data_IF_302670311702
#
_entry.id   IF_302670311702
#
_cell.length_a   1.000
_cell.length_b   1.000
_cell.length_c   1.000
_cell.angle_alpha   90.00
_cell.angle_beta   90.00
_cell.angle_gamma   90.00
#
_symmetry.space_group_name_H-M   'P 1'
#
loop_
_entity.id
_entity.type
_entity.pdbx_description
1 polymer ?
#
# COMPACT_ATOMS: atom_id res chain seq x y z
N UNK A 1 16.50 -12.10 1.87
CA UNK A 1 15.06 -11.19 1.78
C UNK A 1 14.69 -10.62 0.94
N UNK A 2 13.72 -11.18 -0.11
CA UNK A 2 12.99 -10.49 -0.80
C UNK A 2 12.44 -9.29 -0.78
N UNK A 3 12.08 -8.00 -1.05
CA UNK A 3 11.50 -6.95 -0.10
C UNK A 3 9.96 -7.24 -1.03
N UNK A 4 9.06 -7.64 0.01
CA UNK A 4 8.12 -7.90 -0.90
C UNK A 4 6.82 -6.47 -1.53
N UNK A 5 7.15 -5.74 -0.55
CA UNK A 5 6.91 -4.46 -0.93
C UNK A 5 7.49 -2.90 -1.38
N UNK A 6 7.01 -2.26 -2.38
CA UNK A 6 7.40 -1.09 -2.74
C UNK A 6 6.38 -0.12 -2.13
N UNK A 7 7.21 1.11 -1.53
CA UNK A 7 6.33 2.29 -1.30
C UNK A 7 6.85 3.60 -2.06
N UNK A 8 6.31 3.98 -2.98
CA UNK A 8 6.81 5.41 -3.99
C UNK A 8 5.95 6.45 -2.85
N UNK A 9 6.65 7.48 -2.71
CA UNK A 9 5.79 8.71 -2.03
C UNK A 9 6.46 10.34 -3.36
N UNK A 10 5.59 10.71 -3.91
CA UNK A 10 6.19 11.27 -4.77
C UNK A 10 7.16 11.11 -6.23
N UNK A 11 6.96 9.51 -6.61
CA UNK A 11 7.50 8.88 -7.40
C UNK A 11 9.06 8.59 -6.50
N UNK A 12 9.10 8.72 -5.25
CA UNK A 12 10.66 8.45 -4.85
C UNK A 12 10.58 7.30 -3.91
N UNK A 13 11.10 6.27 -3.75
CA UNK A 13 10.79 4.72 -3.09
C UNK A 13 11.28 5.42 -1.50
N UNK A 14 10.32 4.78 -0.82
CA UNK A 14 10.32 4.89 0.40
C UNK A 14 11.21 3.70 1.44
N UNK A 15 12.29 3.35 1.96
CA UNK A 15 12.58 2.69 2.97
C UNK A 15 11.69 2.22 4.10
N UNK A 16 10.74 1.22 4.64
CA UNK A 16 9.72 1.04 5.47
C UNK A 16 11.02 0.25 6.16
N UNK A 17 10.38 0.50 7.87
CA UNK A 17 11.05 -0.15 8.94
C UNK A 17 10.25 -1.28 9.08
N UNK A 18 10.73 -2.55 9.47
CA UNK A 18 9.82 -4.05 9.74
C UNK A 18 8.43 -3.78 10.17
N UNK A 19 8.12 -2.98 10.95
CA UNK A 19 6.51 -3.22 11.67
C UNK A 19 5.92 -1.92 10.36
N UNK A 20 5.62 -0.94 10.24
CA UNK A 20 5.11 -0.41 8.97
C UNK A 20 4.88 -1.66 7.32
N UNK A 21 6.02 -2.45 7.18
CA UNK A 21 6.12 -2.87 6.26
C UNK A 21 5.08 -4.15 6.14
N UNK A 22 5.12 -4.77 7.49
CA UNK A 22 4.03 -6.01 7.70
C UNK A 22 2.46 -5.54 8.04
N UNK A 23 2.95 -4.20 9.08
CA UNK A 23 1.34 -3.77 8.62
C UNK A 23 0.36 -3.13 7.44
N UNK A 24 1.66 -2.46 6.33
CA UNK A 24 0.98 -2.23 5.44
C UNK A 24 0.24 -3.44 4.51
N UNK A 25 1.23 -4.72 4.42
CA UNK A 25 1.19 -6.01 3.86
C UNK A 25 0.04 -6.45 3.85
N UNK A 26 -0.21 -6.69 5.63
CA UNK A 26 -1.49 -7.27 6.42
C UNK A 26 -2.84 -6.51 5.45
N UNK A 27 -2.60 -5.14 5.48
CA UNK A 27 -3.87 -4.66 5.40
C UNK A 27 -4.59 -4.33 3.71
N UNK A 28 -3.12 -4.53 2.93
CA UNK A 28 -3.81 -4.33 1.66
C UNK A 28 -3.92 -6.12 1.53
N UNK A 29 -3.17 -6.87 1.54
CA UNK A 29 -4.05 -8.15 1.63
C UNK A 29 -5.38 -8.53 1.91
N UNK A 30 -5.41 -7.97 3.28
CA UNK A 30 -6.84 -7.94 4.40
C UNK A 30 -7.94 -7.49 3.19
N UNK A 31 -7.47 -6.27 2.62
CA UNK A 31 -8.82 -5.87 1.82
C UNK A 31 -8.94 -6.54 0.19
N UNK A 32 -7.30 -7.23 -0.53
CA UNK A 32 -8.00 -7.48 -1.74
C UNK A 32 -8.85 -8.98 -1.63
N UNK A 33 -8.66 -9.67 -0.24
CA UNK A 33 -9.13 -10.91 0.31
C UNK A 33 -10.90 -10.53 0.19
N UNK A 34 -10.94 -9.59 0.27
CA UNK A 34 -12.19 -8.86 0.83
C UNK A 34 -13.40 -8.96 -0.36
N UNK A 35 -12.40 -8.64 -1.51
CA UNK A 35 -12.92 -8.30 -2.86
C UNK A 35 -13.64 -9.15 -3.67
N UNK A 36 -13.02 -10.30 -3.05
CA UNK A 36 -13.61 -11.80 -3.89
C UNK A 36 -13.65 -11.85 -5.47
N UNK A 37 -12.17 -11.89 -5.60
CA UNK A 37 -12.01 -11.45 -7.28
C UNK A 37 -11.52 -13.18 -8.10
N UNK A 38 -12.04 -13.35 -9.22
CA UNK A 38 -12.24 -13.74 -9.91
C UNK A 38 -10.88 -15.05 -10.03
N UNK A 39 -9.37 -14.15 -10.16
CA UNK A 39 -8.81 -15.03 -9.84
C UNK A 39 -7.60 -14.63 -8.75
N UNK A 40 -6.46 -14.98 -8.80
CA UNK A 40 -5.64 -14.84 -7.12
C UNK A 40 -4.67 -14.08 -7.74
N UNK A 41 -4.82 -12.97 -7.26
CA UNK A 41 -3.95 -11.59 -7.36
C UNK A 41 -2.35 -12.00 -7.43
N UNK A 42 -1.56 -12.12 -8.93
CA UNK A 42 -0.26 -12.05 -8.69
C UNK A 42 1.02 -10.76 -8.21
N UNK A 43 -0.23 -9.64 -8.84
CA UNK A 43 0.83 -8.72 -8.06
C UNK A 43 -0.80 -7.33 -8.09
N UNK A 44 -0.36 -6.61 -7.31
CA UNK A 44 -1.37 -5.73 -6.53
C UNK A 44 -0.37 -4.36 -6.35
N UNK A 45 -1.26 -3.62 -7.40
CA UNK A 45 -0.66 -1.62 -7.38
C UNK A 45 -1.99 -0.91 -6.83
N UNK A 46 -1.32 -0.40 -6.17
CA UNK A 46 -2.64 1.02 -5.42
C UNK A 46 -1.94 2.35 -5.50
N UNK A 47 -2.47 3.38 -6.59
CA UNK A 47 -2.25 4.74 -6.46
C UNK A 47 -3.40 5.28 -5.78
N UNK A 48 -2.67 6.27 -4.45
CA UNK A 48 -3.81 7.21 -3.84
C UNK A 48 -3.29 9.02 -4.07
N UNK A 49 -3.80 9.93 -4.61
CA UNK A 49 -4.16 10.78 -5.24
C UNK A 49 -4.45 11.54 -3.46
N UNK A 50 -3.28 12.15 -3.60
CA UNK A 50 -3.49 13.29 -2.21
C UNK A 50 -4.42 14.67 -2.96
N UNK A 51 -5.34 15.07 -2.97
CA UNK A 51 -5.71 16.73 -3.44
C UNK A 51 -5.09 17.49 -2.85
N UNK A 52 -4.47 18.72 -2.99
CA UNK A 52 -3.96 19.45 -1.86
C UNK A 52 -5.15 20.51 -0.91
N UNK A 53 -6.35 20.01 -0.84
CA UNK A 53 -7.26 20.64 -0.14
C UNK A 53 -8.42 19.33 0.56
N UNK A 54 -7.13 19.07 1.66
CA UNK A 54 -7.54 18.50 2.76
C UNK A 54 -6.91 18.70 4.06
N UNK A 55 -6.13 19.81 4.30
CA UNK A 55 -5.63 20.52 5.41
C UNK A 55 -6.44 20.93 6.26
N UNK A 56 -8.11 20.71 6.12
CA UNK A 56 -8.61 20.90 7.54
C UNK A 56 -7.98 20.89 8.68
N UNK A 57 -7.69 21.84 9.59
CA UNK A 57 -7.43 21.52 10.71
C UNK A 57 -7.42 20.58 11.81
N UNK A 58 -6.46 21.27 12.83
CA UNK A 58 -6.04 20.19 13.79
C UNK A 58 -6.93 19.66 14.87
#
# INVERSE_FOLDING_TARGET
MEKDIVLEVNGKRVRLKDFPMRALKGTILGFIKSLNLEEEPKDIRIEIKLDEKDSGNP
#
